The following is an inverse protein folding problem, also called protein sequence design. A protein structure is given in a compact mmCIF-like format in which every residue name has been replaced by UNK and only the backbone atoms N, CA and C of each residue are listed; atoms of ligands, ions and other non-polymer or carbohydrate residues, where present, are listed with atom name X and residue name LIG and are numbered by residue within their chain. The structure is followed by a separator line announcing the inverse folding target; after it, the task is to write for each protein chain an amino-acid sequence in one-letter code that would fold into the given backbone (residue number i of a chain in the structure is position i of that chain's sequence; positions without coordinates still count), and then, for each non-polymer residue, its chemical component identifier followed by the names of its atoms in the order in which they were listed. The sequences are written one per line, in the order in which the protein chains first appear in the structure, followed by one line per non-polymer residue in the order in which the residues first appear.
data_IF_059712490663
#
_entry.id   IF_059712490663
#
_cell.length_a   1.000
_cell.length_b   1.000
_cell.length_c   1.000
_cell.angle_alpha   90.00
_cell.angle_beta   90.00
_cell.angle_gamma   90.00
#
_symmetry.space_group_name_H-M   'P 1'
#
loop_
_entity.id
_entity.type
_entity.pdbx_description
1 polymer ?
#
# COMPACT_ATOMS: atom_id res chain seq x y z
N UNK A 1 -32.01 15.20 -53.93
CA UNK A 1 -31.49 14.86 -53.46
C UNK A 1 -31.23 14.69 -52.05
N UNK A 2 -31.05 13.54 -51.48
CA UNK A 2 -31.01 12.72 -50.37
C UNK A 2 -29.88 13.64 -49.01
N UNK A 3 -30.37 13.72 -47.78
CA UNK A 3 -29.39 13.56 -47.32
C UNK A 3 -29.01 12.56 -46.30
N UNK A 4 -28.02 12.19 -46.15
CA UNK A 4 -27.17 11.06 -45.66
C UNK A 4 -27.27 11.73 -44.24
N UNK A 5 -27.60 10.50 -43.62
CA UNK A 5 -27.70 10.75 -42.02
C UNK A 5 -26.04 10.12 -41.72
N UNK A 6 -25.41 11.81 -40.95
CA UNK A 6 -24.06 11.56 -39.89
C UNK A 6 -24.38 10.91 -38.95
N UNK A 7 -23.72 9.11 -38.94
CA UNK A 7 -24.02 8.38 -37.94
C UNK A 7 -22.98 9.05 -36.89
N UNK A 8 -22.61 10.07 -35.87
CA UNK A 8 -22.42 10.20 -34.73
C UNK A 8 -21.87 8.83 -33.50
N UNK A 9 -20.65 8.46 -34.20
CA UNK A 9 -19.93 7.61 -33.79
C UNK A 9 -19.45 7.37 -32.11
N UNK A 10 -20.70 8.18 -30.92
CA UNK A 10 -19.95 8.10 -29.58
C UNK A 10 -18.72 7.02 -29.16
N UNK A 11 -17.45 7.00 -28.79
CA UNK A 11 -16.95 6.76 -28.09
C UNK A 11 -17.12 6.48 -26.69
N UNK A 12 -17.92 5.49 -26.66
CA UNK A 12 -18.04 5.32 -25.14
C UNK A 12 -16.08 4.94 -24.32
N UNK A 13 -16.05 5.77 -23.86
CA UNK A 13 -14.59 5.10 -23.24
C UNK A 13 -15.17 4.62 -22.42
N UNK A 14 -15.00 3.19 -22.06
CA UNK A 14 -15.36 2.09 -21.31
C UNK A 14 -13.88 2.36 -20.04
N UNK A 15 -14.46 3.02 -18.95
CA UNK A 15 -13.64 2.66 -18.04
C UNK A 15 -13.02 1.79 -17.50
N UNK A 16 -12.27 0.94 -17.12
CA UNK A 16 -12.67 -0.33 -16.18
C UNK A 16 -13.66 -0.41 -14.90
N UNK A 17 -14.28 -1.39 -15.16
CA UNK A 17 -15.37 -1.60 -14.88
C UNK A 17 -15.03 -1.17 -12.67
N UNK A 18 -16.34 -0.83 -12.02
CA UNK A 18 -15.98 -0.67 -10.55
C UNK A 18 -15.69 -1.87 -9.58
N UNK A 19 -16.14 -2.93 -10.17
CA UNK A 19 -16.19 -4.07 -9.54
C UNK A 19 -14.76 -4.70 -9.66
N UNK A 20 -13.97 -4.68 -11.52
CA UNK A 20 -12.73 -4.99 -11.06
C UNK A 20 -11.93 -4.66 -10.12
N UNK A 21 -11.92 -2.99 -9.86
CA UNK A 21 -10.65 -2.33 -8.93
C UNK A 21 -11.52 -2.70 -7.28
N UNK A 22 -12.33 -3.29 -7.25
CA UNK A 22 -13.31 -3.71 -5.53
C UNK A 22 -12.68 -4.75 -5.72
N UNK A 23 -12.46 -5.86 -6.68
CA UNK A 23 -12.02 -7.10 -6.11
C UNK A 23 -10.66 -7.22 -6.23
N UNK A 24 -9.83 -5.87 -6.47
CA UNK A 24 -8.21 -6.24 -6.37
C UNK A 24 -8.01 -5.40 -5.08
N UNK A 25 -9.17 -4.57 -4.56
CA UNK A 25 -9.08 -4.23 -3.11
C UNK A 25 -9.41 -5.36 -2.10
N UNK A 26 -9.91 -6.03 -2.65
CA UNK A 26 -10.60 -7.27 -2.06
C UNK A 26 -9.39 -8.60 -1.70
N UNK A 27 -8.74 -8.41 -3.01
CA UNK A 27 -7.95 -9.84 -2.62
C UNK A 27 -6.50 -9.11 -2.10
N UNK A 28 -5.87 -7.16 -2.17
CA UNK A 28 -5.20 -7.20 -1.65
C UNK A 28 -5.47 -6.53 0.10
N UNK A 29 -6.52 -6.73 0.95
CA UNK A 29 -6.58 -6.84 2.23
C UNK A 29 -6.33 -8.51 2.36
N UNK A 30 -7.04 -9.40 1.55
CA UNK A 30 -6.69 -10.72 1.70
C UNK A 30 -5.39 -11.30 2.44
N UNK A 31 -4.59 -10.71 1.23
CA UNK A 31 -3.10 -10.44 0.89
C UNK A 31 -2.34 -10.21 2.52
N UNK A 32 -2.70 -9.35 2.92
CA UNK A 32 -2.54 -8.40 4.25
C UNK A 32 -2.54 -9.04 5.17
N UNK A 33 -3.97 -9.77 5.56
CA UNK A 33 -4.33 -10.26 6.53
C UNK A 33 -3.94 -12.04 6.75
N UNK A 34 -3.45 -12.42 5.36
CA UNK A 34 -2.60 -13.45 4.93
C UNK A 34 -0.98 -13.44 5.57
N UNK A 35 -0.52 -11.98 6.22
CA UNK A 35 0.92 -12.30 6.18
C UNK A 35 1.63 -11.97 5.18
N UNK A 36 1.03 -11.84 3.96
CA UNK A 36 2.19 -12.14 2.66
C UNK A 36 2.65 -10.51 2.48
N UNK A 37 1.68 -9.51 2.69
CA UNK A 37 1.68 -7.85 2.84
C UNK A 37 1.93 -7.19 3.57
N UNK A 38 3.16 -6.87 4.19
CA UNK A 38 3.10 -5.86 5.04
C UNK A 38 3.52 -4.77 5.55
N UNK A 39 3.09 -3.78 6.43
CA UNK A 39 4.01 -2.40 7.09
C UNK A 39 5.74 -2.43 7.20
N UNK A 40 6.52 -1.86 6.62
CA UNK A 40 7.69 -1.93 6.87
C UNK A 40 8.29 -0.49 8.14
N UNK A 41 8.98 -0.82 8.67
CA UNK A 41 9.80 0.38 9.49
C UNK A 41 9.98 1.94 9.05
N UNK A 42 10.19 2.07 7.93
CA UNK A 42 10.56 3.30 6.59
C UNK A 42 9.03 3.69 5.97
N UNK A 43 7.97 3.28 6.62
CA UNK A 43 7.12 3.70 6.41
C UNK A 43 6.02 3.44 4.63
N UNK A 44 6.79 2.06 4.08
CA UNK A 44 6.76 1.70 2.69
C UNK A 44 5.65 0.61 3.26
N UNK A 45 5.44 -0.21 2.42
CA UNK A 45 4.68 -1.74 2.47
C UNK A 45 5.84 -2.21 1.49
N UNK A 46 6.06 -3.56 1.97
CA UNK A 46 6.87 -4.40 1.53
C UNK A 46 6.27 -5.96 1.21
N UNK A 47 6.50 -6.86 0.67
CA UNK A 47 6.60 -8.26 0.58
C UNK A 47 7.14 -9.42 1.41
N UNK A 48 6.38 -9.81 2.18
CA UNK A 48 6.63 -10.58 3.24
C UNK A 48 6.91 -12.51 2.35
N UNK A 49 6.53 -12.40 1.53
CA UNK A 49 6.90 -13.66 0.36
C UNK A 49 7.63 -13.41 -0.47
N UNK A 50 7.56 -14.24 -1.50
CA UNK A 50 8.22 -13.36 -3.06
C UNK A 50 7.43 -13.07 -3.88
N UNK A 51 7.18 -12.07 -4.72
CA UNK A 51 6.39 -11.40 -5.15
C UNK A 51 5.74 -12.02 -6.18
N UNK A 52 6.57 -12.79 -6.67
CA UNK A 52 5.85 -14.38 -8.00
C UNK A 52 4.74 -15.06 -7.13
N UNK A 53 4.65 -15.43 -5.77
CA UNK A 53 3.60 -15.77 -5.22
C UNK A 53 2.43 -14.97 -5.03
N UNK A 54 2.22 -13.64 -5.40
CA UNK A 54 1.16 -12.80 -5.36
C UNK A 54 0.60 -12.51 -6.55
N UNK A 55 -0.37 -12.24 -6.51
CA UNK A 55 -1.37 -11.65 -8.38
C UNK A 55 -0.55 -10.63 -8.56
N UNK A 56 -0.58 -10.23 -10.03
CA UNK A 56 -0.55 -9.23 -10.34
C UNK A 56 -1.15 -7.90 -9.96
N UNK A 57 -2.51 -7.90 -9.47
CA UNK A 57 -3.46 -7.46 -9.40
C UNK A 57 -3.12 -6.61 -7.76
N UNK A 58 -2.55 -7.73 -6.69
CA UNK A 58 -1.96 -7.76 -5.54
C UNK A 58 -0.66 -6.46 -5.45
N UNK A 59 0.27 -6.87 -6.27
CA UNK A 59 1.83 -6.07 -6.39
C UNK A 59 1.25 -4.85 -6.98
N UNK A 60 0.19 -4.80 -7.83
CA UNK A 60 0.30 -3.53 -8.67
C UNK A 60 -0.50 -2.63 -7.43
N UNK A 61 -0.82 -2.86 -6.43
CA UNK A 61 -1.87 -2.20 -5.36
C UNK A 61 -0.75 -1.86 -4.11
N UNK A 62 0.06 -2.66 -4.22
CA UNK A 62 1.12 -2.44 -3.20
C UNK A 62 1.97 -1.68 -3.46
N UNK A 63 2.35 -1.12 -4.86
CA UNK A 63 3.02 -0.59 -5.74
C UNK A 63 2.54 1.04 -5.71
N UNK A 64 1.11 0.37 -5.71
CA UNK A 64 0.63 1.73 -6.37
C UNK A 64 0.18 2.93 -5.10
N UNK A 65 -0.06 1.96 -3.67
CA UNK A 65 0.41 2.76 -2.30
C UNK A 65 1.47 2.98 -2.27
N UNK A 66 2.74 2.60 -2.53
CA UNK A 66 4.35 2.90 -2.22
C UNK A 66 4.17 4.38 -2.91
N UNK A 67 3.79 4.23 -4.29
CA UNK A 67 3.47 6.13 -5.10
C UNK A 67 3.21 6.73 -4.18
N UNK A 68 1.97 6.82 -3.93
CA UNK A 68 1.40 7.51 -3.27
C UNK A 68 1.72 8.22 -2.12
N UNK A 69 2.60 6.94 -1.55
CA UNK A 69 3.38 7.32 0.00
C UNK A 69 4.42 7.97 0.06
N UNK A 70 5.19 7.76 -1.27
CA UNK A 70 6.32 8.36 -1.21
C UNK A 70 6.55 9.77 -1.94
N UNK A 71 5.34 10.23 -2.35
CA UNK A 71 4.57 11.60 -2.54
C UNK A 71 4.44 12.25 -1.95
N UNK A 72 3.37 11.94 -0.71
CA UNK A 72 3.29 11.94 0.31
C UNK A 72 4.18 12.71 1.05
N UNK A 73 5.54 11.69 1.52
CA UNK A 73 6.61 11.85 2.33
C UNK A 73 7.14 13.01 1.32
N UNK A 74 7.75 13.53 0.08
CA UNK A 74 8.34 13.81 -0.31
C UNK A 74 7.82 15.10 0.09
N UNK A 75 6.56 15.61 -0.29
CA UNK A 75 5.53 17.10 -0.28
C UNK A 75 5.65 17.63 1.43
N UNK A 76 5.80 16.66 2.50
CA UNK A 76 5.52 16.66 4.46
C UNK A 76 7.21 17.20 4.56
N UNK A 77 8.01 16.57 3.60
CA UNK A 77 10.00 16.87 3.99
C UNK A 77 9.87 17.84 3.79
N UNK A 78 9.44 18.53 2.57
CA UNK A 78 9.40 20.04 1.88
C UNK A 78 9.16 20.92 2.92
N UNK A 79 8.04 20.42 3.37
CA UNK A 79 7.30 21.93 4.00
C UNK A 79 7.78 21.61 5.63
N UNK A 80 8.45 20.88 5.71
CA UNK A 80 9.15 20.48 7.24
C UNK A 80 10.58 20.64 7.45
N UNK A 81 11.05 20.91 6.37
CA UNK A 81 12.78 21.00 6.69
C UNK A 81 13.35 19.70 6.90
N UNK A 82 12.77 18.70 6.48
CA UNK A 82 13.00 16.92 6.67
C UNK A 82 13.28 16.36 5.57
N UNK A 83 14.02 15.23 5.40
CA UNK A 83 14.25 14.86 4.62
C UNK A 83 13.03 13.38 4.37
N UNK A 84 12.49 12.72 3.23
CA UNK A 84 11.07 12.11 2.50
C UNK A 84 11.52 10.68 3.69
N UNK A 85 12.55 10.42 3.94
CA UNK A 85 13.02 9.07 4.47
C UNK A 85 13.03 9.76 6.20
N UNK A 86 13.19 10.88 6.71
CA UNK A 86 13.29 10.76 7.87
C UNK A 86 10.98 10.95 8.22
N UNK A 87 10.33 11.43 7.38
CA UNK A 87 9.20 11.46 7.44
C UNK A 87 8.46 9.95 7.21
N UNK A 88 8.91 9.31 6.66
CA UNK A 88 9.12 7.72 6.32
C UNK A 88 8.72 7.45 7.43
N UNK A 89 9.84 7.30 8.22
CA UNK A 89 10.32 6.28 9.00
C UNK A 89 9.30 6.76 10.60
N UNK A 90 8.82 8.33 10.82
CA UNK A 90 7.78 8.89 11.44
C UNK A 90 6.23 8.28 11.01
N UNK A 91 6.16 8.10 9.55
CA UNK A 91 5.08 7.36 9.42
C UNK A 91 4.76 5.90 9.67
N UNK A 92 5.96 5.08 9.82
CA UNK A 92 6.07 3.63 10.01
C UNK A 92 5.77 3.71 11.07
N UNK A 93 6.36 4.58 12.20
CA UNK A 93 5.65 4.58 13.74
C UNK A 93 4.41 4.21 13.70
N UNK A 94 3.35 5.32 12.91
CA UNK A 94 1.82 5.08 13.40
C UNK A 94 1.18 3.38 12.84
N UNK A 95 2.35 3.54 11.38
CA UNK A 95 1.18 2.10 10.52
C UNK A 95 2.04 0.97 11.18
N UNK A 96 3.08 0.98 11.93
CA UNK A 96 3.41 -0.24 13.02
C UNK A 96 2.50 -0.39 14.09
N UNK A 97 1.92 0.65 14.47
CA UNK A 97 1.21 0.66 15.62
C UNK A 97 -0.40 0.10 15.18
N UNK A 98 -0.90 0.09 13.90
CA UNK A 98 -1.79 -0.20 13.36
C UNK A 98 -1.87 -2.01 12.79
N UNK A 99 -0.83 -2.84 13.17
CA UNK A 99 -0.69 -3.92 12.46
C UNK A 99 -1.36 -4.57 13.35
N UNK A 100 -2.37 -5.20 12.63
CA UNK A 100 -2.99 -6.49 12.93
C UNK A 100 -2.91 -8.16 13.76
N UNK A 101 -3.39 -8.69 14.72
CA UNK A 101 -2.92 -9.81 14.82
C UNK A 101 -2.94 -10.64 13.74
N UNK A 102 -2.04 -11.49 13.24
CA UNK A 102 -1.54 -12.40 12.03
C UNK A 102 -1.42 -11.15 10.61
N UNK A 103 -1.37 -10.45 10.15
CA UNK A 103 -0.32 -9.26 9.40
C UNK A 103 1.02 -9.31 10.02
N UNK A 104 1.79 -9.30 8.75
CA UNK A 104 2.92 -9.20 8.60
C UNK A 104 3.76 -8.10 8.87
N UNK A 105 5.09 -7.78 9.31
CA UNK A 105 5.80 -6.41 9.31
C UNK A 105 7.51 -7.16 9.40
N UNK A 106 8.18 -5.65 9.00
CA UNK A 106 9.17 -5.52 9.20
C UNK A 106 9.97 -4.57 9.69
N UNK A 107 10.61 -4.54 10.91
CA UNK A 107 11.97 -3.71 11.55
C UNK A 107 13.27 -3.73 10.86
N UNK A 108 13.56 -2.92 11.39
CA UNK A 108 15.18 -1.95 11.17
C UNK A 108 15.81 -3.47 10.87
N UNK A 109 15.88 -4.35 11.99
CA UNK A 109 16.91 -5.85 11.30
C UNK A 109 16.26 -6.16 10.38
N UNK A 110 15.44 -6.01 9.26
CA UNK A 110 15.10 -6.74 8.09
C UNK A 110 14.63 -7.94 8.20
N UNK A 111 13.88 -8.24 9.35
CA UNK A 111 13.66 -9.88 9.30
C UNK A 111 11.84 -9.34 9.54
N UNK A 112 11.18 -10.08 8.46
CA UNK A 112 10.18 -10.27 8.76
C UNK A 112 9.19 -11.37 9.84
N UNK A 113 7.94 -10.53 10.04
CA UNK A 113 7.57 -11.19 11.45
C UNK A 113 6.19 -11.36 11.07
N UNK A 114 4.95 -11.73 12.08
CA UNK A 114 3.91 -11.61 12.11
C UNK A 114 3.59 -11.54 13.53
N UNK A 115 2.06 -10.53 13.94
CA UNK A 115 2.08 -10.49 14.78
C UNK A 115 0.90 -10.93 15.47
N UNK A 116 1.70 -12.12 16.86
CA UNK A 116 0.97 -13.27 16.98
C UNK A 116 -0.21 -12.46 18.35
N UNK A 117 -1.54 -13.55 18.38
CA UNK A 117 -2.40 -13.29 19.49
C UNK A 117 -1.58 -13.07 20.52
N UNK A 118 -2.27 -12.15 21.69
CA UNK A 118 -1.48 -11.63 22.58
C UNK A 118 -0.29 -10.55 22.78
N UNK A 119 0.17 -10.91 21.69
CA UNK A 119 1.34 -9.60 21.11
C UNK A 119 0.80 -8.12 20.76
N UNK A 120 1.53 -7.09 21.62
CA UNK A 120 1.44 -5.55 21.40
C UNK A 120 1.86 -5.37 20.20
N UNK A 121 1.14 -4.49 19.05
CA UNK A 121 1.38 -3.78 18.12
C UNK A 121 3.21 -3.69 18.21
N UNK A 122 3.79 -3.91 17.01
CA UNK A 122 5.46 -3.91 17.02
C UNK A 122 5.85 -2.57 16.97
N UNK A 123 5.25 -1.44 17.92
CA UNK A 123 6.01 -0.24 17.85
C UNK A 123 7.71 -0.19 18.85
N UNK A 124 8.58 -0.08 17.30
CA UNK A 124 10.13 0.24 17.82
C UNK A 124 9.98 1.05 19.14
N UNK A 125 10.64 1.03 20.44
CA UNK A 125 11.08 1.94 20.94
C UNK A 125 11.53 3.70 20.86
N UNK A 126 12.50 3.88 19.70
CA UNK A 126 12.60 5.14 19.40
C UNK A 126 11.48 5.94 18.59
N UNK A 127 10.22 5.18 18.21
CA UNK A 127 8.89 5.59 17.79
C UNK A 127 8.79 6.51 19.09
N UNK A 128 8.54 5.79 20.59
CA UNK A 128 7.65 6.36 21.87
C UNK A 128 8.18 7.50 22.29
N UNK A 129 9.55 8.23 21.75
CA UNK A 129 10.01 9.41 22.42
C UNK A 129 11.19 9.76 23.08
#
# INVERSE_FOLDING_TARGET
MRPSPIILACLLALGAPAIAQSSSFAAWFAARDAGQVGERFDGYLGYAVPSSALSAGVRRQTEGINIRRRSLYTDLGTSRGASPSEIGITAGCTLLGRVAVGQAYLLGDNVWRRRGSGQAAPVPDYCKG
#
